data_IF_748399172992
#
_entry.id   IF_748399172992
#
_cell.length_a   1.000
_cell.length_b   1.000
_cell.length_c   1.000
_cell.angle_alpha   90.00
_cell.angle_beta   90.00
_cell.angle_gamma   90.00
#
_symmetry.space_group_name_H-M   'P 1'
#
loop_
_entity.id
_entity.type
_entity.pdbx_description
1 polymer ?
#
# COMPACT_ATOMS: atom_id res chain seq x y z
N UNK A 1 -13.90 34.36 -0.09
CA UNK A 1 -13.05 34.29 -1.22
C UNK A 1 -12.87 32.63 -0.50
N UNK A 2 -12.73 31.68 -1.02
CA UNK A 2 -12.06 30.50 -0.36
C UNK A 2 -10.74 30.40 -0.69
N UNK A 3 -9.97 29.40 -0.39
CA UNK A 3 -8.65 28.42 -0.12
C UNK A 3 -8.15 28.11 -1.23
N UNK A 4 -7.50 27.93 -2.31
CA UNK A 4 -7.08 27.00 -2.76
C UNK A 4 -6.26 25.70 -2.08
N UNK A 5 -7.34 24.33 -2.35
CA UNK A 5 -6.56 23.07 -1.75
C UNK A 5 -6.00 22.11 -2.94
N UNK A 6 -6.31 22.59 -4.06
CA UNK A 6 -4.95 21.70 -5.21
C UNK A 6 -5.00 22.59 -5.70
N UNK A 7 -3.66 22.37 -6.62
CA UNK A 7 -2.56 23.21 -7.27
C UNK A 7 -2.15 22.40 -8.48
N UNK A 8 -2.59 22.28 -9.45
CA UNK A 8 -2.19 21.21 -10.87
C UNK A 8 -1.93 22.25 -11.57
N UNK A 9 -0.51 21.55 -12.44
CA UNK A 9 -0.10 22.09 -13.64
C UNK A 9 -0.65 21.40 -14.73
N UNK A 10 -1.17 22.44 -16.31
CA UNK A 10 -2.01 21.91 -17.27
C UNK A 10 -0.49 21.61 -18.31
N UNK A 11 -0.84 21.06 -18.99
CA UNK A 11 0.14 20.67 -20.20
C UNK A 11 1.06 22.45 -21.08
N UNK A 12 0.37 23.27 -20.67
CA UNK A 12 0.52 24.68 -21.15
C UNK A 12 0.92 25.64 -20.23
N UNK A 13 1.53 25.18 -19.41
CA UNK A 13 2.65 25.28 -17.62
C UNK A 13 1.50 26.45 -17.00
N UNK A 14 0.19 26.60 -17.53
CA UNK A 14 -0.58 27.34 -16.89
C UNK A 14 -1.05 26.71 -14.91
N UNK A 15 -1.33 27.03 -13.90
CA UNK A 15 -1.54 26.80 -13.03
C UNK A 15 -3.07 26.60 -12.60
N UNK A 16 -3.75 25.66 -12.43
CA UNK A 16 -5.26 25.01 -12.01
C UNK A 16 -5.31 25.04 -10.84
N UNK A 17 -6.26 25.89 -9.95
CA UNK A 17 -6.02 25.75 -8.21
C UNK A 17 -7.68 25.23 -8.54
N UNK A 18 -8.21 24.09 -7.69
CA UNK A 18 -9.40 23.85 -6.97
C UNK A 18 -9.79 25.09 -5.38
N UNK A 19 -10.94 25.30 -5.55
CA UNK A 19 -11.20 26.15 -4.36
C UNK A 19 -12.32 25.50 -3.03
N UNK A 20 -12.54 24.93 -2.27
CA UNK A 20 -13.34 24.76 -1.26
C UNK A 20 -14.35 24.30 -1.49
N UNK A 21 -15.05 25.66 -2.71
CA UNK A 21 -16.43 25.77 -3.25
C UNK A 21 -16.39 25.33 -4.42
N UNK A 22 -15.20 24.23 -5.26
CA UNK A 22 -15.39 23.95 -5.63
C UNK A 22 -15.57 24.74 -7.04
N UNK A 23 -15.14 26.14 -7.40
CA UNK A 23 -14.64 27.18 -8.28
C UNK A 23 -13.19 26.95 -8.64
N UNK A 24 -13.09 26.55 -10.13
CA UNK A 24 -11.20 27.02 -10.52
C UNK A 24 -10.71 28.13 -10.90
N UNK A 25 -9.98 28.15 -10.34
CA UNK A 25 -8.92 29.57 -10.50
C UNK A 25 -7.92 29.23 -11.27
N UNK A 26 -7.34 29.86 -12.54
CA UNK A 26 -6.18 29.78 -13.06
C UNK A 26 -5.36 30.71 -12.74
N UNK A 27 -4.21 30.43 -12.77
CA UNK A 27 -2.46 31.16 -12.03
C UNK A 27 -1.79 30.98 -13.44
N UNK A 28 -1.20 32.17 -14.26
CA UNK A 28 -0.05 32.07 -14.97
C UNK A 28 1.07 31.32 -14.57
N UNK A 29 1.56 31.91 -13.38
CA UNK A 29 2.70 31.34 -12.90
C UNK A 29 2.59 31.47 -11.40
N UNK A 30 3.35 30.21 -10.78
CA UNK A 30 3.49 30.01 -9.67
C UNK A 30 3.46 31.50 -8.34
N UNK A 31 4.23 32.19 -8.72
CA UNK A 31 4.24 34.07 -8.30
C UNK A 31 3.18 34.51 -7.76
N UNK A 32 1.99 34.31 -9.29
CA UNK A 32 0.27 34.80 -8.63
C UNK A 32 -0.24 34.34 -7.93
N UNK A 33 -0.14 32.65 -8.08
CA UNK A 33 -0.86 31.78 -7.04
C UNK A 33 -0.34 32.35 -5.48
N UNK A 34 1.41 32.41 -5.37
CA UNK A 34 1.54 33.32 -3.98
C UNK A 34 1.07 34.14 -3.90
N UNK A 35 0.92 35.19 -4.59
CA UNK A 35 0.26 36.67 -4.19
C UNK A 35 -1.49 36.46 -3.85
N UNK A 36 -2.27 35.49 -4.69
CA UNK A 36 -3.38 35.01 -4.51
C UNK A 36 -3.55 34.30 -2.78
N UNK A 37 -2.36 33.35 -2.41
CA UNK A 37 -2.90 32.88 -0.86
C UNK A 37 -2.85 33.91 0.01
N UNK A 38 -1.57 34.75 0.06
CA UNK A 38 -1.03 35.90 0.56
C UNK A 38 -2.05 36.67 1.06
N UNK A 39 -3.00 37.23 -0.31
CA UNK A 39 -4.30 38.03 0.04
C UNK A 39 -5.34 37.23 1.03
N UNK A 40 -5.72 36.17 0.79
CA UNK A 40 -6.55 35.32 1.54
C UNK A 40 -5.78 34.84 3.32
N UNK A 41 -6.20 35.46 4.35
CA UNK A 41 -5.98 35.53 5.36
C UNK A 41 -5.64 33.64 6.04
N UNK A 42 -4.89 32.81 6.35
CA UNK A 42 -4.48 31.61 6.98
C UNK A 42 -5.04 30.93 6.05
N UNK A 43 -4.83 31.07 4.36
CA UNK A 43 -4.83 29.68 3.92
C UNK A 43 -3.41 28.94 3.94
N UNK A 44 -3.77 27.22 4.24
CA UNK A 44 -2.67 26.30 3.99
C UNK A 44 -1.77 26.42 2.53
N UNK A 45 -0.37 26.94 2.55
CA UNK A 45 0.16 26.46 1.26
C UNK A 45 0.45 25.28 0.56
N UNK A 46 -0.96 25.22 -0.28
CA UNK A 46 -0.76 23.81 -1.31
C UNK A 46 0.48 23.69 -1.77
N UNK A 47 1.32 22.63 -1.62
CA UNK A 47 2.39 21.99 -2.52
C UNK A 47 2.18 22.01 -4.60
N UNK A 48 2.62 21.91 -5.32
CA UNK A 48 1.94 22.41 -6.29
C UNK A 48 2.42 20.93 -6.99
N UNK A 49 1.68 20.26 -7.28
CA UNK A 49 1.77 18.93 -7.82
C UNK A 49 2.38 19.09 -9.42
N UNK A 50 3.85 18.35 -9.51
CA UNK A 50 4.36 18.71 -10.80
C UNK A 50 4.11 16.83 -11.19
N UNK A 51 3.74 16.91 -12.47
CA UNK A 51 3.94 15.09 -13.23
C UNK A 51 5.48 14.97 -13.02
N UNK A 52 5.52 13.66 -12.29
CA UNK A 52 7.00 12.96 -12.36
C UNK A 52 7.92 13.09 -11.43
N UNK A 53 7.19 14.34 -10.36
CA UNK A 53 7.85 14.64 -9.06
C UNK A 53 7.74 13.89 -7.84
N UNK A 54 5.96 13.95 -8.30
CA UNK A 54 5.23 13.02 -6.91
C UNK A 54 5.31 11.31 -7.16
N UNK A 55 5.15 10.77 -8.69
CA UNK A 55 5.56 9.68 -8.75
C UNK A 55 6.98 9.32 -7.93
N UNK A 56 7.07 8.97 -6.46
CA UNK A 56 8.40 8.42 -6.86
C UNK A 56 8.38 7.11 -7.74
N UNK A 57 9.50 6.83 -8.30
CA UNK A 57 9.51 5.67 -9.69
C UNK A 57 9.72 4.48 -8.53
N UNK A 58 8.57 3.76 -7.57
CA UNK A 58 8.62 2.76 -6.36
C UNK A 58 8.88 1.57 -7.29
N UNK A 59 9.74 1.14 -8.02
CA UNK A 59 10.07 -0.43 -8.91
C UNK A 59 10.54 -0.58 -7.39
N UNK A 60 10.22 -2.24 -7.48
CA UNK A 60 11.21 -3.11 -6.12
C UNK A 60 12.63 -3.08 -6.41
N UNK A 61 13.42 -2.28 -7.28
CA UNK A 61 14.69 -1.75 -7.30
C UNK A 61 15.04 -0.62 -6.50
N UNK A 62 13.70 -0.01 -6.09
CA UNK A 62 14.42 1.37 -5.74
C UNK A 62 13.94 1.75 -4.17
N UNK A 63 13.17 0.61 -3.44
CA UNK A 63 12.88 0.11 -1.96
C UNK A 63 14.71 0.24 -1.26
N UNK A 64 15.43 1.42 -0.98
CA UNK A 64 16.09 1.07 -0.22
C UNK A 64 15.69 0.71 1.37
N UNK A 65 16.54 -0.61 2.05
CA UNK A 65 15.74 -0.81 3.33
C UNK A 65 16.19 0.73 4.11
N UNK A 66 15.43 0.68 5.11
CA UNK A 66 15.17 1.67 5.63
C UNK A 66 16.24 1.78 6.96
N UNK A 67 16.70 0.62 7.09
CA UNK A 67 17.65 0.37 7.81
C UNK A 67 18.41 -1.00 7.31
N UNK A 68 19.76 -1.00 6.42
CA UNK A 68 20.10 -1.58 5.86
C UNK A 68 20.71 -2.96 6.91
N UNK A 69 21.59 -2.49 7.70
CA UNK A 69 21.75 -3.33 9.22
C UNK A 69 21.14 -4.60 9.31
N UNK A 70 19.59 -3.74 9.76
CA UNK A 70 18.67 -4.93 10.51
C UNK A 70 17.91 -5.28 9.09
N UNK A 71 17.63 -4.76 8.16
CA UNK A 71 17.53 -5.44 6.82
C UNK A 71 18.32 -7.25 6.73
N UNK A 72 19.63 -6.64 6.50
CA UNK A 72 20.77 -8.07 6.45
C UNK A 72 20.65 -8.77 7.42
N UNK A 73 20.22 -8.63 9.09
CA UNK A 73 19.41 -9.90 9.68
C UNK A 73 18.37 -10.54 9.46
N UNK A 74 17.75 -10.16 8.24
CA UNK A 74 16.45 -11.10 7.95
C UNK A 74 16.48 -11.40 6.52
N UNK A 75 17.87 -11.13 5.63
CA UNK A 75 18.18 -11.69 4.80
C UNK A 75 18.57 -13.01 4.75
N UNK A 76 18.39 -14.23 4.24
CA UNK A 76 18.70 -15.23 3.91
C UNK A 76 19.81 -15.88 3.27
N UNK A 77 20.89 -14.69 2.71
CA UNK A 77 21.71 -14.56 1.83
C UNK A 77 23.15 -14.05 2.56
N UNK A 78 22.46 -13.05 4.08
CA UNK A 78 23.58 -12.63 5.16
C UNK A 78 24.44 -13.26 6.12
N UNK A 79 25.65 -13.39 5.94
CA UNK A 79 26.53 -13.83 7.02
C UNK A 79 25.81 -13.32 8.61
N UNK A 80 25.30 -12.73 8.75
CA UNK A 80 24.48 -12.23 9.79
C UNK A 80 23.04 -12.46 10.01
N UNK A 81 22.62 -13.58 9.16
CA UNK A 81 21.37 -14.07 9.48
C UNK A 81 20.82 -14.32 10.82
N UNK A 82 19.76 -14.05 11.73
CA UNK A 82 19.16 -13.75 12.66
C UNK A 82 17.58 -15.03 12.31
N UNK A 83 17.62 -15.26 11.36
CA UNK A 83 16.20 -15.53 11.47
C UNK A 83 15.79 -17.10 11.79
N UNK A 84 16.68 -17.63 12.13
CA UNK A 84 16.36 -18.93 12.96
C UNK A 84 16.41 -18.40 14.72
N UNK A 85 17.08 -18.07 14.76
CA UNK A 85 17.36 -17.27 16.27
C UNK A 85 15.90 -16.51 16.43
N UNK A 86 15.43 -16.17 15.68
CA UNK A 86 14.34 -14.86 16.31
C UNK A 86 13.17 -16.02 15.61
N UNK A 87 13.20 -16.95 14.99
CA UNK A 87 12.03 -17.58 14.53
C UNK A 87 11.71 -18.23 16.13
N UNK A 88 12.54 -19.16 16.60
CA UNK A 88 12.78 -19.70 17.77
C UNK A 88 12.58 -18.94 19.11
N UNK A 89 12.95 -17.73 18.87
CA UNK A 89 12.44 -16.62 20.19
C UNK A 89 11.03 -15.90 20.12
N UNK A 90 10.55 -16.16 18.85
CA UNK A 90 9.05 -15.91 18.27
C UNK A 90 7.95 -17.23 19.23
N UNK A 91 8.77 -18.48 18.78
CA UNK A 91 7.98 -19.52 19.60
C UNK A 91 8.25 -19.83 21.12
N UNK A 92 9.38 -19.42 21.42
CA UNK A 92 9.43 -19.11 22.99
C UNK A 92 8.65 -18.09 23.44
N UNK A 93 8.51 -17.11 23.40
CA UNK A 93 7.65 -16.28 23.80
C UNK A 93 5.74 -16.16 22.76
N UNK A 94 5.77 -17.60 22.63
CA UNK A 94 4.53 -17.75 22.31
C UNK A 94 3.36 -17.12 21.08
N UNK A 95 4.42 -16.54 20.07
CA UNK A 95 3.85 -15.52 19.01
C UNK A 95 3.36 -16.51 18.04
N UNK A 96 4.48 -17.80 17.99
CA UNK A 96 3.84 -18.75 17.10
C UNK A 96 3.91 -20.10 17.56
N UNK A 97 2.31 -20.69 17.23
CA UNK A 97 2.02 -22.00 18.24
C UNK A 97 2.25 -22.75 17.15
N UNK A 98 3.74 -24.23 16.87
CA UNK A 98 3.73 -25.03 16.01
C UNK A 98 2.59 -25.86 15.42
N UNK A 99 1.70 -25.99 16.02
CA UNK A 99 0.15 -26.40 16.19
C UNK A 99 -0.75 -25.71 15.50
N UNK A 100 -0.31 -24.55 15.15
CA UNK A 100 -1.65 -23.19 14.96
C UNK A 100 -1.98 -24.04 13.08
N UNK A 101 -1.05 -24.50 12.44
CA UNK A 101 -1.28 -25.12 11.04
C UNK A 101 -2.17 -26.16 10.94
N UNK A 102 -2.00 -26.81 11.72
CA UNK A 102 -3.14 -28.22 12.05
C UNK A 102 -4.23 -27.94 12.55
N UNK A 103 -4.70 -27.53 13.47
CA UNK A 103 -5.83 -27.06 14.02
C UNK A 103 -6.99 -26.09 12.89
N UNK A 104 -5.74 -24.89 12.61
CA UNK A 104 -6.75 -24.23 11.67
C UNK A 104 -7.15 -25.55 10.23
N UNK A 105 -6.17 -26.33 10.06
CA UNK A 105 -6.47 -27.27 8.81
C UNK A 105 -7.88 -27.88 9.36
N UNK A 106 -7.96 -28.32 10.54
CA UNK A 106 -9.19 -29.23 11.07
C UNK A 106 -10.46 -28.35 11.26
N UNK A 107 -10.19 -26.44 11.25
CA UNK A 107 -11.00 -25.81 11.86
C UNK A 107 -11.86 -25.72 10.19
N UNK A 108 -11.07 -25.83 9.15
CA UNK A 108 -11.11 -25.06 7.63
C UNK A 108 -12.11 -26.56 7.08
N UNK A 109 -11.55 -28.13 7.61
CA UNK A 109 -12.40 -29.10 7.27
C UNK A 109 -13.70 -29.60 7.90
N UNK A 110 -13.66 -29.06 9.37
CA UNK A 110 -15.34 -29.11 9.67
C UNK A 110 -15.97 -27.67 9.27
N UNK A 111 -15.37 -26.72 9.07
CA UNK A 111 -16.19 -25.26 8.64
C UNK A 111 -16.89 -25.65 7.09
N UNK A 112 -16.09 -26.49 6.23
CA UNK A 112 -16.65 -26.91 4.87
C UNK A 112 -16.33 -28.01 4.36
N UNK A 113 -17.71 -29.02 5.07
CA UNK A 113 -17.64 -30.34 4.99
C UNK A 113 -18.17 -31.00 3.41
N UNK A 114 -17.10 -31.69 3.07
CA UNK A 114 -16.69 -32.31 1.51
C UNK A 114 -18.72 -32.76 1.17
N UNK A 115 -19.21 -32.22 0.23
CA UNK A 115 -20.14 -32.85 -0.11
C UNK A 115 -20.88 -34.00 -0.59
N UNK A 116 -21.89 -34.81 0.36
CA UNK A 116 -22.22 -36.39 0.59
C UNK A 116 -21.51 -36.76 -0.95
N UNK A 117 -20.65 -37.72 -0.93
CA UNK A 117 -20.48 -38.40 -2.46
C UNK A 117 -21.45 -39.42 -2.61
N UNK A 118 -22.86 -38.68 -3.40
CA UNK A 118 -23.83 -39.71 -3.86
C UNK A 118 -22.74 -40.63 -4.65
N UNK A 119 -23.26 -42.56 -4.23
CA UNK A 119 -22.55 -43.20 -5.40
C UNK A 119 -23.38 -43.17 -6.31
N UNK A 120 -22.53 -42.64 -7.68
CA UNK A 120 -23.05 -43.16 -8.99
C UNK A 120 -23.37 -44.88 -8.95
N UNK A 121 -24.76 -44.59 -9.43
CA UNK A 121 -25.29 -46.20 -9.82
C UNK A 121 -24.18 -46.72 -10.88
N UNK A 122 -23.10 -47.61 -11.18
CA UNK A 122 -22.72 -48.22 -12.13
C UNK A 122 -23.51 -49.23 -12.77
N UNK A 123 -24.32 -48.81 -13.84
CA UNK A 123 -25.00 -49.86 -14.40
C UNK A 123 -24.27 -50.87 -15.39
N UNK A 124 -23.62 -52.14 -15.43
CA UNK A 124 -23.15 -52.72 -16.42
C UNK A 124 -24.22 -53.00 -17.54
N UNK A 125 -24.43 -52.66 -18.57
CA UNK A 125 -24.97 -53.11 -19.87
C UNK A 125 -24.29 -54.29 -20.36
N UNK A 126 -24.71 -55.53 -20.24
CA UNK A 126 -24.04 -56.80 -21.13
C UNK A 126 -24.97 -56.57 -22.39
N UNK A 127 -24.05 -56.70 -23.58
CA UNK A 127 -24.80 -56.63 -25.05
C UNK A 127 -24.96 -58.27 -24.85
#
# INVERSE_FOLDING_TARGET
MACVQTLKQAPDATWTGKTADGTVKTFQTLGQYKLYTRSLANCPQVQPWVPGKETQESGFGTLAPRDPGLQARYDAMSPAWEGVTSSDAAVARGVYSLDSAAATRVQLRSANPAPPVTPTPTYCVVQ
#
